data_IF_473108245227
#
_entry.id   IF_473108245227
#
_cell.length_a   1.000
_cell.length_b   1.000
_cell.length_c   1.000
_cell.angle_alpha   90.00
_cell.angle_beta   90.00
_cell.angle_gamma   90.00
#
_symmetry.space_group_name_H-M   'P 1'
#
loop_
_entity.id
_entity.type
_entity.pdbx_description
1 polymer ?
#
# COMPACT_ATOMS: atom_id res chain seq x y z
N UNK A 1 5.97 18.10 21.08
CA UNK A 1 6.62 17.69 20.87
C UNK A 1 5.41 16.90 19.73
N UNK A 2 5.52 16.74 18.40
CA UNK A 2 4.36 17.14 17.74
C UNK A 2 4.50 15.24 17.72
N UNK A 3 3.67 14.55 17.41
CA UNK A 3 4.09 12.90 17.49
C UNK A 3 4.01 12.62 15.98
N UNK A 4 4.75 13.00 15.50
CA UNK A 4 4.68 12.61 14.26
C UNK A 4 4.88 11.34 13.81
N UNK A 5 4.46 10.74 13.83
CA UNK A 5 4.47 9.00 13.44
C UNK A 5 4.40 8.67 11.94
N UNK A 6 5.46 8.17 11.75
CA UNK A 6 5.96 8.08 9.97
C UNK A 6 4.98 6.97 9.80
N UNK A 7 4.58 7.32 8.46
CA UNK A 7 3.73 6.36 7.74
C UNK A 7 4.09 4.93 7.74
N UNK A 8 3.48 3.47 7.98
CA UNK A 8 3.87 2.51 7.97
C UNK A 8 3.26 1.78 6.70
N UNK A 9 4.07 1.31 5.90
CA UNK A 9 3.23 0.34 4.36
C UNK A 9 3.18 -0.92 4.27
N UNK A 10 1.99 -0.62 4.64
CA UNK A 10 1.61 -2.18 4.33
C UNK A 10 1.54 -2.63 2.98
N UNK A 11 2.33 -3.68 2.81
CA UNK A 11 2.63 -4.45 1.38
C UNK A 11 1.98 -5.65 1.30
N UNK A 12 1.25 -6.01 0.50
CA UNK A 12 0.21 -6.85 0.17
C UNK A 12 0.32 -7.75 -1.05
N UNK A 13 1.37 -8.84 -1.09
CA UNK A 13 2.20 -9.32 -2.28
C UNK A 13 2.02 -10.77 -1.25
N UNK A 14 1.74 -12.10 -2.47
CA UNK A 14 2.46 -13.17 -1.99
C UNK A 14 3.32 -13.71 -2.73
N UNK A 15 3.99 -13.09 -3.62
CA UNK A 15 4.85 -13.47 -4.06
C UNK A 15 6.32 -12.61 -3.26
N UNK A 16 7.34 -14.32 -2.60
CA UNK A 16 8.34 -13.64 -1.92
C UNK A 16 9.20 -13.07 -2.42
N UNK A 17 9.59 -13.25 -3.69
CA UNK A 17 10.48 -12.59 -4.40
C UNK A 17 10.14 -11.21 -4.48
N UNK A 18 8.80 -10.72 -5.40
CA UNK A 18 8.67 -9.62 -5.38
C UNK A 18 8.21 -8.77 -4.51
N UNK A 19 7.91 -9.35 -2.82
CA UNK A 19 7.86 -8.88 -2.08
C UNK A 19 9.45 -8.16 -1.78
N UNK A 20 11.00 -8.86 -1.75
CA UNK A 20 11.76 -8.43 -1.04
C UNK A 20 12.12 -7.61 -2.68
N UNK A 21 12.03 -7.41 -3.47
CA UNK A 21 12.43 -6.73 -4.26
C UNK A 21 11.74 -5.06 -4.30
N UNK A 22 10.90 -5.22 -3.89
CA UNK A 22 9.64 -4.05 -3.74
C UNK A 22 10.40 -3.50 -2.40
N UNK A 23 10.62 -3.95 -1.57
CA UNK A 23 11.43 -3.57 0.14
C UNK A 23 12.35 -3.12 -0.28
N UNK A 24 13.39 -4.00 -1.70
CA UNK A 24 14.57 -3.41 -1.33
C UNK A 24 14.73 -1.74 -2.91
N UNK A 25 13.77 -1.60 -3.52
CA UNK A 25 13.95 -1.10 -4.29
C UNK A 25 13.00 0.24 -3.48
N UNK A 26 12.13 -0.04 -2.68
CA UNK A 26 11.80 1.34 -1.81
C UNK A 26 13.07 2.19 -0.67
N UNK A 27 13.88 0.85 0.07
CA UNK A 27 15.13 1.33 0.42
C UNK A 27 15.73 1.99 -0.73
N UNK A 28 16.12 1.78 -1.61
CA UNK A 28 17.08 2.38 -2.21
C UNK A 28 16.63 4.04 -3.08
N UNK A 29 15.07 4.31 -2.81
CA UNK A 29 14.41 5.33 -2.77
C UNK A 29 14.40 6.21 -1.88
N UNK A 30 15.53 5.72 -0.65
CA UNK A 30 15.46 6.49 0.46
C UNK A 30 14.23 6.42 1.51
N UNK A 31 13.44 5.37 1.28
CA UNK A 31 11.74 5.15 1.95
C UNK A 31 12.06 4.20 3.15
N UNK A 32 12.80 4.83 4.12
CA UNK A 32 13.31 4.41 5.75
C UNK A 32 11.61 3.69 6.10
N UNK A 33 10.59 3.97 6.15
CA UNK A 33 9.33 4.24 6.32
C UNK A 33 9.26 2.14 7.18
N UNK A 34 8.41 1.99 8.30
CA UNK A 34 8.25 0.41 8.64
C UNK A 34 7.43 0.02 7.37
N UNK A 35 7.77 -1.51 7.11
CA UNK A 35 7.00 -1.65 5.71
C UNK A 35 6.91 -3.39 6.28
N UNK A 36 5.55 -3.75 6.55
CA UNK A 36 4.64 -4.68 6.93
C UNK A 36 4.28 -5.47 5.72
N UNK A 37 4.54 -6.54 5.30
CA UNK A 37 4.22 -7.46 4.57
C UNK A 37 3.58 -8.38 5.06
N UNK A 38 2.35 -8.47 3.82
CA UNK A 38 1.30 -9.50 4.15
C UNK A 38 1.14 -10.41 2.80
N UNK A 39 0.86 -11.45 2.98
CA UNK A 39 1.18 -11.85 1.98
C UNK A 39 -0.45 -12.82 1.17
N UNK A 40 -1.48 -12.52 1.83
CA UNK A 40 -2.93 -12.58 1.35
C UNK A 40 -3.92 -11.52 1.45
N UNK A 41 -5.22 -11.45 0.55
CA UNK A 41 -5.93 -10.51 0.60
C UNK A 41 -6.20 -10.24 1.56
N UNK A 42 -7.27 -11.58 1.92
CA UNK A 42 -7.74 -11.86 3.36
C UNK A 42 -7.24 -11.14 4.88
N UNK A 43 -5.91 -11.62 5.11
CA UNK A 43 -5.21 -11.33 5.93
C UNK A 43 -5.21 -9.23 6.01
N UNK A 44 -4.82 -8.80 5.00
CA UNK A 44 -4.74 -8.02 4.77
C UNK A 44 -6.00 -7.03 5.38
N UNK A 45 -7.26 -7.07 5.39
CA UNK A 45 -8.56 -6.73 5.25
C UNK A 45 -8.64 -7.25 7.08
N UNK A 46 -8.05 -8.19 7.30
CA UNK A 46 -7.98 -8.79 8.60
C UNK A 46 -7.35 -7.66 9.42
N UNK A 47 -6.29 -7.27 8.97
CA UNK A 47 -5.51 -5.95 9.70
C UNK A 47 -6.14 -5.24 9.75
N UNK A 48 -6.91 -4.53 8.42
CA UNK A 48 -7.08 -2.85 8.42
C UNK A 48 -8.01 -3.17 9.85
N UNK A 49 -9.27 -4.19 9.25
CA UNK A 49 -10.47 -4.09 10.38
C UNK A 49 -9.82 -4.27 11.42
N UNK A 50 -8.99 -5.21 12.13
CA UNK A 50 -8.52 -5.63 13.25
C UNK A 50 -9.66 -6.82 13.78
N UNK A 51 -9.68 -7.63 12.50
CA UNK A 51 -10.34 -8.53 12.94
C UNK A 51 -9.51 -10.54 12.19
N UNK A 52 -9.93 -11.77 12.89
CA UNK A 52 -9.57 -12.81 12.52
C UNK A 52 -8.15 -12.82 13.56
N UNK A 53 -7.33 -13.13 12.54
CA UNK A 53 -5.55 -13.32 13.67
C UNK A 53 -5.15 -11.48 14.49
N UNK A 54 -5.34 -11.04 13.84
CA UNK A 54 -5.31 -9.42 14.09
C UNK A 54 -6.20 -8.92 15.00
N UNK A 55 -7.42 -9.73 15.54
CA UNK A 55 -8.53 -9.23 16.43
C UNK A 55 -8.16 -8.44 17.44
N UNK A 56 -6.93 -8.56 18.51
CA UNK A 56 -6.60 -7.63 19.64
C UNK A 56 -5.30 -7.06 19.13
N UNK A 57 -4.99 -6.76 18.16
CA UNK A 57 -3.92 -6.12 17.64
C UNK A 57 -4.43 -4.52 16.89
N UNK A 58 -4.05 -3.24 17.33
CA UNK A 58 -4.21 -2.20 16.73
C UNK A 58 -3.42 -2.14 15.66
N UNK A 59 -4.17 -1.61 13.99
CA UNK A 59 -3.17 -1.30 13.27
C UNK A 59 -2.36 0.25 13.17
N UNK A 60 -1.51 -0.31 12.78
CA UNK A 60 -0.44 0.66 12.54
C UNK A 60 -1.09 2.48 11.40
N UNK A 61 -0.80 3.47 12.01
CA UNK A 61 -1.36 4.27 11.74
C UNK A 61 -0.57 5.43 11.80
N UNK A 62 -0.51 5.80 10.66
CA UNK A 62 -0.92 6.30 9.64
C UNK A 62 -0.46 5.16 8.70
N UNK A 63 -1.26 4.74 7.37
CA UNK A 63 -0.89 3.71 7.03
C UNK A 63 -0.80 4.02 5.01
N UNK A 64 -0.11 3.57 4.39
CA UNK A 64 -0.23 4.02 2.91
C UNK A 64 0.03 2.28 2.66
N UNK A 65 -1.22 1.74 1.66
CA UNK A 65 -1.51 0.19 1.15
C UNK A 65 -0.40 0.37 -0.11
N UNK A 66 0.64 -0.59 -0.28
CA UNK A 66 0.63 -1.15 -1.42
C UNK A 66 0.15 -2.38 -1.77
N UNK A 67 -0.53 -2.39 -3.12
CA UNK A 67 -1.85 -3.66 -3.50
C UNK A 67 -1.44 -4.56 -4.60
N UNK A 68 -0.99 -5.38 -4.60
CA UNK A 68 -0.76 -6.48 -5.59
C UNK A 68 -2.48 -7.17 -5.99
N UNK A 69 -2.76 -6.80 -7.26
CA UNK A 69 -3.94 -6.99 -8.43
C UNK A 69 -4.15 -8.57 -8.18
N UNK A 70 -3.19 -9.20 -8.17
CA UNK A 70 -2.76 -10.99 -8.21
C UNK A 70 -2.83 -11.54 -7.50
N UNK A 71 -3.70 -11.47 -6.76
CA UNK A 71 -3.54 -12.32 -5.26
C UNK A 71 -4.51 -13.85 -5.13
N UNK A 72 -3.95 -14.81 -4.81
CA UNK A 72 -4.67 -15.98 -4.83
C UNK A 72 -6.41 -15.57 -3.79
N UNK A 73 -7.08 -16.52 -4.12
CA UNK A 73 -8.82 -15.79 -3.19
C UNK A 73 -9.06 -14.76 -3.11
N UNK A 74 -9.02 -14.45 -2.59
CA UNK A 74 -9.32 -12.64 -2.27
C UNK A 74 -8.56 -11.60 -2.95
N UNK A 75 -8.51 -11.29 -4.34
CA UNK A 75 -7.82 -10.38 -5.02
C UNK A 75 -8.04 -8.92 -4.50
N UNK A 76 -6.85 -8.45 -4.99
CA UNK A 76 -6.29 -7.03 -4.85
C UNK A 76 -7.58 -5.96 -5.27
N UNK A 77 -8.21 -6.15 -6.25
CA UNK A 77 -9.72 -5.79 -6.87
C UNK A 77 -10.66 -5.57 -5.52
N UNK A 78 -10.89 -7.16 -4.85
CA UNK A 78 -11.58 -7.22 -3.55
C UNK A 78 -11.43 -6.38 -2.68
N UNK A 79 -9.86 -6.08 -2.19
CA UNK A 79 -9.34 -6.15 -0.94
C UNK A 79 -9.46 -4.21 -1.23
N UNK A 80 -9.01 -3.47 -2.68
CA UNK A 80 -9.27 -2.90 -2.72
C UNK A 80 -11.20 -1.80 -2.30
N UNK A 81 -12.11 -2.81 -2.96
CA UNK A 81 -13.34 -2.33 -3.15
C UNK A 81 -13.59 -2.77 -1.83
N UNK A 82 -13.20 -3.20 -0.74
CA UNK A 82 -14.08 -3.46 0.51
C UNK A 82 -13.10 -2.18 1.23
N UNK A 83 -12.17 -1.87 1.08
CA UNK A 83 -11.25 -0.47 1.86
C UNK A 83 -12.14 0.40 1.71
N UNK A 84 -12.86 0.74 0.48
CA UNK A 84 -13.17 1.93 0.18
C UNK A 84 -14.41 2.38 0.41
N UNK A 85 -15.33 1.06 0.70
CA UNK A 85 -16.58 1.19 1.38
C UNK A 85 -16.88 1.58 2.97
N UNK A 86 -15.73 1.31 3.15
CA UNK A 86 -15.77 0.98 4.68
C UNK A 86 -15.05 2.27 5.56
N UNK A 87 -16.26 3.49 5.94
CA UNK A 87 -15.18 4.66 6.83
C UNK A 87 -14.01 4.29 7.53
N UNK A 88 -13.64 3.38 7.57
CA UNK A 88 -12.59 3.12 8.74
C UNK A 88 -11.50 3.26 7.49
N UNK A 89 -11.36 2.75 6.45
CA UNK A 89 -10.43 2.35 5.95
C UNK A 89 -10.51 3.42 3.98
N UNK A 90 -11.35 3.89 4.06
CA UNK A 90 -11.68 4.41 2.74
C UNK A 90 -10.92 5.41 2.63
N UNK A 91 -10.35 5.99 3.65
CA UNK A 91 -9.11 7.52 3.00
C UNK A 91 -7.67 6.81 3.08
N UNK A 92 -7.51 5.73 2.98
CA UNK A 92 -6.10 5.23 3.30
C UNK A 92 -5.87 5.40 1.68
N UNK A 93 -4.13 5.85 1.26
CA UNK A 93 -3.85 6.00 0.45
C UNK A 93 -4.04 4.25 -0.19
N UNK A 94 -4.23 3.84 -1.32
CA UNK A 94 -3.53 2.63 -1.98
C UNK A 94 -2.96 2.71 -3.61
N UNK A 95 -1.65 2.15 -3.48
CA UNK A 95 -1.17 2.40 -4.69
C UNK A 95 -1.50 0.46 -5.31
N UNK A 96 -1.40 0.71 -6.91
CA UNK A 96 -1.75 -0.49 -6.67
C UNK A 96 -0.23 -1.54 -7.43
N UNK A 97 0.16 -2.63 -7.51
CA UNK A 97 1.24 -2.51 -7.91
C UNK A 97 0.82 -3.67 -9.03
N UNK A 98 1.18 -3.88 -9.89
CA UNK A 98 0.35 -5.13 -11.18
C UNK A 98 1.66 -5.35 -12.06
N UNK A 99 1.40 -6.34 -12.59
CA UNK A 99 1.98 -6.80 -14.11
C UNK A 99 1.42 -6.24 -15.37
N UNK A 100 0.29 -5.95 -15.29
CA UNK A 100 -0.43 -5.50 -16.19
C UNK A 100 -0.75 -3.87 -16.48
N UNK A 101 -0.89 -3.55 -17.86
CA UNK A 101 -0.74 -2.36 -17.95
C UNK A 101 -2.45 -2.36 -18.75
N UNK A 102 -2.80 -3.17 -18.95
CA UNK A 102 -4.10 -3.13 -19.58
C UNK A 102 -5.28 -1.92 -19.34
N UNK A 103 -5.60 -1.32 -20.17
CA UNK A 103 -6.38 -0.22 -20.10
C UNK A 103 -7.47 -0.28 -19.05
N UNK A 104 -8.31 -1.35 -19.48
CA UNK A 104 -9.41 -1.58 -18.67
C UNK A 104 -9.36 -2.02 -17.20
N UNK A 105 -8.10 -2.95 -16.84
CA UNK A 105 -7.67 -2.87 -15.39
C UNK A 105 -7.25 -1.77 -14.80
N UNK A 106 -6.65 -0.91 -15.28
CA UNK A 106 -6.18 0.72 -14.80
C UNK A 106 -7.66 1.05 -14.65
N UNK A 107 -8.27 1.33 -15.31
CA UNK A 107 -9.62 2.33 -15.95
C UNK A 107 -10.33 1.64 -14.25
N UNK A 108 -10.66 0.26 -14.00
CA UNK A 108 -11.26 -0.51 -12.93
C UNK A 108 -10.55 -0.36 -11.83
N UNK A 109 -9.56 0.15 -11.43
CA UNK A 109 -8.26 0.58 -10.21
C UNK A 109 -8.76 1.76 -9.57
N UNK A 110 -8.66 2.63 -10.51
CA UNK A 110 -9.11 4.35 -10.59
C UNK A 110 -10.78 4.42 -9.95
N UNK A 111 -11.44 3.36 -10.79
CA UNK A 111 -13.31 3.94 -10.68
C UNK A 111 -13.08 3.20 -9.14
N UNK A 112 -12.26 2.49 -8.35
CA UNK A 112 -12.96 1.54 -7.33
C UNK A 112 -12.13 2.54 -6.22
N UNK A 113 -11.25 3.54 -6.66
CA UNK A 113 -10.66 4.81 -5.90
C UNK A 113 -9.15 4.03 -5.42
N UNK A 114 -8.15 3.92 -6.11
CA UNK A 114 -7.32 3.48 -5.88
C UNK A 114 -6.40 4.98 -6.02
N UNK A 115 -5.39 5.36 -5.65
CA UNK A 115 -4.67 6.53 -5.71
C UNK A 115 -3.75 6.73 -6.76
N UNK A 116 -2.80 5.85 -7.14
CA UNK A 116 -2.28 5.45 -8.22
C UNK A 116 -2.26 4.39 -8.73
N UNK A 117 -1.66 3.75 -10.18
CA UNK A 117 -1.50 2.83 -10.27
C UNK A 117 -0.20 2.24 -10.63
N UNK A 118 0.82 1.29 -10.69
CA UNK A 118 1.99 1.62 -10.72
C UNK A 118 2.16 -0.05 -11.35
N UNK A 119 2.83 -0.35 -12.48
CA UNK A 119 3.53 -1.19 -12.99
C UNK A 119 4.17 -2.14 -12.88
N UNK A 120 4.71 -3.51 -12.48
CA UNK A 120 5.83 -3.97 -11.64
C UNK A 120 6.85 -4.30 -12.92
N UNK A 121 8.21 -3.73 -12.53
CA UNK A 121 8.81 -4.30 -11.04
C UNK A 121 8.72 -2.89 -11.08
N UNK A 122 8.78 -2.97 -9.42
CA UNK A 122 8.92 -0.88 -9.10
C UNK A 122 9.78 -0.53 -9.37
N UNK A 123 9.48 0.80 -10.41
CA UNK A 123 11.15 1.38 -10.78
C UNK A 123 10.89 2.05 -9.26
N UNK A 124 12.30 2.65 -8.97
CA UNK A 124 12.91 3.37 -7.50
C UNK A 124 12.36 4.76 -8.15
N UNK A 125 12.73 5.23 -9.36
CA UNK A 125 12.49 6.76 -9.35
C UNK A 125 11.21 7.26 -9.51
N UNK A 126 10.04 6.43 -10.36
CA UNK A 126 8.80 6.52 -10.37
C UNK A 126 8.14 6.55 -9.22
N UNK A 127 8.66 5.31 -7.94
CA UNK A 127 8.29 5.72 -6.91
C UNK A 127 8.17 6.94 -5.62
N UNK A 128 9.44 7.00 -6.06
CA UNK A 128 9.85 8.46 -5.52
C UNK A 128 8.69 9.44 -5.56
N UNK A 129 8.74 9.22 -6.82
CA UNK A 129 7.54 10.23 -7.47
C UNK A 129 6.14 10.21 -6.94
N UNK A 130 6.11 8.83 -7.20
CA UNK A 130 4.56 8.82 -6.77
C UNK A 130 4.62 9.20 -4.99
N UNK A 131 5.35 8.42 -4.11
CA UNK A 131 5.62 8.56 -3.04
C UNK A 131 5.58 10.61 -2.59
N UNK A 132 6.34 11.48 -3.50
CA UNK A 132 6.07 12.62 -3.30
C UNK A 132 4.39 12.86 -3.04
N UNK A 133 4.24 12.77 -4.33
CA UNK A 133 2.43 13.71 -4.73
C UNK A 133 2.28 12.60 -3.51
N UNK A 134 1.91 11.47 -3.26
CA UNK A 134 1.15 11.12 -1.97
C UNK A 134 1.57 11.66 -0.68
N UNK A 135 2.88 12.26 -0.57
CA UNK A 135 3.36 13.21 0.58
C UNK A 135 2.84 14.58 0.70
N UNK A 136 2.49 15.36 -0.26
CA UNK A 136 1.71 16.44 -0.48
C UNK A 136 0.30 16.62 -0.19
N UNK A 137 -0.59 15.09 -0.39
CA UNK A 137 -1.46 15.37 -0.06
C UNK A 137 -1.98 14.66 1.90
N UNK A 138 -0.72 13.90 1.85
CA UNK A 138 -0.66 13.31 3.24
C UNK A 138 0.04 13.83 4.45
N UNK A 139 0.98 15.01 3.90
CA UNK A 139 1.71 16.03 4.90
C UNK A 139 2.57 15.27 6.03
N UNK A 140 2.99 13.62 5.65
CA UNK A 140 3.22 13.42 6.29
C UNK A 140 4.15 12.00 6.26
N UNK A 141 4.32 11.56 4.82
CA UNK A 141 4.98 10.67 4.26
C UNK A 141 6.01 11.58 3.92
N UNK A 142 7.18 11.39 5.72
CA UNK A 142 8.31 12.35 5.69
C UNK A 142 9.07 11.17 5.55
N UNK A 143 9.78 11.39 5.21
CA UNK A 143 10.90 11.31 4.71
C UNK A 143 11.20 11.66 5.98
N UNK A 144 11.74 11.17 6.74
CA UNK A 144 12.91 11.86 7.51
C UNK A 144 14.00 12.19 7.38
N UNK A 145 13.76 13.40 6.71
CA UNK A 145 14.83 14.03 6.47
C UNK A 145 15.93 14.19 7.87
N UNK A 146 16.00 13.64 8.15
CA UNK A 146 17.09 13.77 9.21
C UNK A 146 16.84 14.96 10.00
N UNK A 147 15.72 16.22 9.54
CA UNK A 147 16.02 16.87 9.85
C UNK A 147 14.58 16.55 10.41
#
# INVERSE_FOLDING_TARGET
>A
MPDQHPITILLVEDDPGHTRLTEKNLRRASITNEILAIADGQQALDYLFSQGQYARSERRSPLLVLLDLNLPGLDGYQVLEQMKRDDRTRRIPVVILTTTDNAHEVDRCYDLGCNVYMTKPVDYDKFSEVIRKIGMFLSVVTVPDGG
#
